data_IF_824223098650
#
_entry.id   IF_824223098650
#
_cell.length_a   1.000
_cell.length_b   1.000
_cell.length_c   1.000
_cell.angle_alpha   90.00
_cell.angle_beta   90.00
_cell.angle_gamma   90.00
#
_symmetry.space_group_name_H-M   'P 1'
#
loop_
_entity.id
_entity.type
_entity.pdbx_description
1 polymer ?
#
# COMPACT_ATOMS: atom_id res chain seq x y z
N UNK A 1 12.72 -19.31 12.43
CA UNK A 1 11.18 -19.00 11.76
C UNK A 1 12.11 -19.04 10.09
N UNK A 2 11.21 -19.97 9.25
CA UNK A 2 11.52 -19.61 7.93
C UNK A 2 11.64 -18.79 7.26
N UNK A 3 12.15 -18.18 6.54
CA UNK A 3 12.27 -16.58 5.44
C UNK A 3 11.15 -16.95 4.27
N UNK A 4 10.06 -16.18 4.31
CA UNK A 4 9.51 -16.04 3.57
C UNK A 4 9.81 -14.60 1.95
N UNK A 5 9.44 -15.22 0.88
CA UNK A 5 9.64 -14.16 -0.30
C UNK A 5 7.90 -13.55 -0.88
N UNK A 6 7.76 -12.33 -0.50
CA UNK A 6 6.38 -12.01 -0.22
C UNK A 6 6.50 -10.59 -1.07
N UNK A 7 5.54 -10.56 -1.99
CA UNK A 7 5.39 -9.12 -2.76
C UNK A 7 4.29 -8.98 -2.51
N UNK A 8 4.66 -6.99 -1.81
CA UNK A 8 3.75 -6.26 -1.94
C UNK A 8 2.82 -5.33 -2.63
N UNK A 9 1.93 -5.19 -2.84
CA UNK A 9 1.05 -4.40 -4.32
C UNK A 9 0.49 -3.41 -3.43
N UNK A 10 0.91 -2.17 -3.80
CA UNK A 10 0.18 -0.83 -3.78
C UNK A 10 -0.42 -0.33 -4.84
N UNK A 11 -1.67 0.11 -4.82
CA UNK A 11 -2.28 1.19 -5.51
C UNK A 11 -2.84 2.68 -4.35
N UNK A 12 -1.43 3.46 -4.32
CA UNK A 12 -1.80 4.66 -3.70
C UNK A 12 -2.63 6.02 -3.62
N UNK A 13 -3.05 6.52 -3.24
CA UNK A 13 -3.67 7.46 -3.34
C UNK A 13 -3.69 8.71 -4.37
N UNK A 14 -2.68 8.60 -5.11
CA UNK A 14 -1.70 9.37 -5.99
C UNK A 14 -2.53 9.00 -7.69
N UNK A 15 -3.40 7.76 -7.33
CA UNK A 15 -4.12 7.21 -8.58
C UNK A 15 -2.99 6.81 -9.47
N UNK A 16 -2.08 6.84 -9.41
CA UNK A 16 -0.55 6.82 -10.67
C UNK A 16 -0.30 5.61 -11.09
N UNK A 17 -0.64 4.55 -10.69
CA UNK A 17 0.00 3.51 -10.88
C UNK A 17 -0.05 2.46 -9.93
N UNK A 18 0.40 1.01 -10.12
CA UNK A 18 0.69 0.04 -9.00
C UNK A 18 1.75 -0.40 -8.99
N UNK A 19 2.73 -0.32 -7.48
CA UNK A 19 3.55 -0.37 -7.69
C UNK A 19 4.03 -1.84 -6.42
N UNK A 20 4.91 -2.53 -7.02
CA UNK A 20 5.20 -3.80 -6.91
C UNK A 20 6.66 -4.68 -5.99
N UNK A 21 6.88 -4.38 -4.76
CA UNK A 21 8.22 -4.73 -4.34
C UNK A 21 8.33 -6.63 -3.59
N UNK A 22 8.99 -7.14 -3.98
CA UNK A 22 9.86 -8.09 -3.36
C UNK A 22 10.17 -7.86 -1.79
N UNK A 23 10.56 -8.96 -1.10
CA UNK A 23 10.69 -8.60 0.47
C UNK A 23 10.99 -10.22 0.71
N UNK A 24 12.23 -10.14 1.26
CA UNK A 24 12.32 -11.72 1.89
C UNK A 24 12.43 -11.53 3.25
N UNK A 25 11.48 -12.00 4.25
CA UNK A 25 11.09 -11.81 5.93
C UNK A 25 10.57 -12.97 6.48
N UNK A 26 11.29 -12.88 7.74
CA UNK A 26 10.35 -13.82 8.56
C UNK A 26 8.75 -13.38 9.39
N UNK A 27 8.70 -11.99 8.49
CA UNK A 27 7.59 -11.32 9.05
C UNK A 27 7.54 -10.88 10.39
N UNK A 28 8.60 -10.62 11.14
CA UNK A 28 9.61 -10.13 12.03
C UNK A 28 10.77 -8.88 11.73
N UNK A 29 11.40 -9.40 11.11
CA UNK A 29 12.38 -8.75 10.54
C UNK A 29 12.40 -8.26 9.16
N UNK A 30 12.81 -6.98 8.66
CA UNK A 30 12.83 -6.91 7.08
C UNK A 30 14.43 -7.28 6.84
N UNK A 31 13.91 -8.57 6.04
CA UNK A 31 14.49 -8.81 5.23
C UNK A 31 15.29 -8.47 4.41
N UNK A 32 16.02 -9.57 3.08
CA UNK A 32 16.45 -8.88 2.09
C UNK A 32 15.49 -8.37 1.04
N UNK A 33 15.80 -6.95 0.96
CA UNK A 33 14.56 -6.19 -0.40
C UNK A 33 15.25 -6.89 -1.89
N UNK A 34 14.03 -7.27 -2.65
CA UNK A 34 14.32 -7.74 -3.74
C UNK A 34 14.23 -6.57 -4.64
N UNK A 35 13.77 -7.25 -5.98
CA UNK A 35 13.24 -6.25 -7.16
C UNK A 35 12.21 -5.58 -7.26
N UNK A 36 11.67 -4.61 -7.91
CA UNK A 36 10.61 -3.41 -7.55
C UNK A 36 9.99 -3.26 -9.24
N UNK A 37 8.89 -2.81 -9.03
CA UNK A 37 8.27 -2.62 -10.48
C UNK A 37 6.96 -1.60 -10.14
N UNK A 38 7.00 -0.67 -11.08
CA UNK A 38 6.49 0.22 -11.08
C UNK A 38 5.51 0.40 -12.45
N UNK A 39 3.92 -0.12 -12.68
CA UNK A 39 3.32 0.06 -13.43
C UNK A 39 2.42 0.99 -13.80
N UNK A 40 2.31 2.03 -14.67
CA UNK A 40 1.93 3.62 -14.29
C UNK A 40 -0.09 3.22 -15.06
N UNK A 41 -0.90 4.06 -14.34
CA UNK A 41 -2.17 3.66 -14.56
C UNK A 41 -2.06 4.48 -16.08
N UNK A 42 -3.05 4.12 -17.01
CA UNK A 42 -3.77 4.78 -18.36
C UNK A 42 -4.46 5.81 -17.54
N UNK A 43 -4.67 7.30 -18.70
CA UNK A 43 -5.67 8.48 -17.97
C UNK A 43 -7.06 7.76 -18.31
N UNK A 44 -7.15 6.90 -18.78
CA UNK A 44 -9.03 6.20 -18.57
C UNK A 44 -9.27 6.00 -17.62
N UNK A 45 -8.53 4.47 -17.54
CA UNK A 45 -8.23 3.88 -15.94
C UNK A 45 -8.75 4.84 -14.80
N UNK A 46 -7.53 5.95 -15.01
CA UNK A 46 -7.50 6.88 -13.81
C UNK A 46 -8.58 8.04 -13.51
N UNK A 47 -9.27 8.34 -14.03
CA UNK A 47 -10.91 8.56 -14.36
C UNK A 47 -11.67 7.84 -14.05
N UNK A 48 -11.63 6.46 -14.32
CA UNK A 48 -12.44 5.47 -13.48
C UNK A 48 -12.24 5.47 -11.99
N UNK A 49 -11.20 5.86 -11.59
CA UNK A 49 -10.64 5.54 -10.10
C UNK A 49 -11.23 6.74 -9.64
N UNK A 50 -11.22 8.07 -10.04
CA UNK A 50 -11.68 9.11 -9.54
C UNK A 50 -13.27 8.97 -9.51
N UNK A 51 -13.97 8.77 -10.62
CA UNK A 51 -15.41 8.58 -10.57
C UNK A 51 -15.79 7.40 -9.84
N UNK A 52 -15.14 6.15 -9.38
CA UNK A 52 -15.23 5.42 -8.03
C UNK A 52 -15.32 6.18 -6.78
N UNK A 53 -14.60 7.37 -6.69
CA UNK A 53 -14.39 8.00 -5.69
C UNK A 53 -15.44 8.55 -5.12
N UNK A 54 -16.22 9.15 -6.23
CA UNK A 54 -17.44 9.96 -5.97
C UNK A 54 -18.82 8.66 -5.52
N UNK A 55 -18.44 7.68 -6.14
CA UNK A 55 -19.67 6.52 -5.88
C UNK A 55 -19.47 6.27 -4.50
N UNK A 56 -18.03 6.04 -4.11
CA UNK A 56 -17.78 5.68 -2.64
C UNK A 56 -18.24 6.77 -1.52
N UNK A 57 -18.69 7.43 -1.92
CA UNK A 57 -19.49 8.65 -0.70
C UNK A 57 -20.96 8.16 -0.62
N UNK A 58 -21.33 6.95 -1.20
CA UNK A 58 -22.73 6.11 -0.89
C UNK A 58 -22.35 5.37 -0.44
N UNK A 59 -21.21 4.74 0.14
CA UNK A 59 -20.97 3.15 1.32
C UNK A 59 -21.23 3.63 2.07
N UNK A 60 -22.31 2.69 2.59
CA UNK A 60 -22.66 2.53 4.33
C UNK A 60 -22.33 1.61 5.10
N UNK A 61 -21.61 0.41 4.24
CA UNK A 61 -21.14 -0.86 4.86
C UNK A 61 -20.03 -1.55 3.88
N UNK A 62 -19.23 -1.94 4.56
CA UNK A 62 -17.96 -2.11 4.05
C UNK A 62 -18.02 -3.67 2.21
N UNK A 63 -19.11 -4.19 2.70
CA UNK A 63 -19.41 -4.69 1.19
C UNK A 63 -20.03 -4.14 0.33
N UNK A 64 -20.56 -2.59 0.55
CA UNK A 64 -21.55 -1.97 -0.62
C UNK A 64 -20.54 -1.79 -1.36
N UNK A 65 -21.07 -1.80 -3.12
CA UNK A 65 -20.04 -1.32 -4.36
C UNK A 65 -21.36 -0.19 -5.17
N UNK A 66 -21.59 0.51 -4.37
CA UNK A 66 -22.14 1.27 -5.31
C UNK A 66 -21.88 1.89 -6.91
N UNK A 67 -22.89 2.09 -7.75
CA UNK A 67 -22.39 2.64 -8.82
C UNK A 67 -21.74 1.76 -9.70
N UNK A 68 -20.31 2.31 -9.60
CA UNK A 68 -19.18 2.09 -10.69
C UNK A 68 -18.69 1.19 -9.78
N UNK A 69 -18.31 0.68 -8.86
CA UNK A 69 -17.24 0.15 -7.95
C UNK A 69 -17.04 -1.20 -8.25
N UNK A 70 -18.44 -2.30 -8.16
CA UNK A 70 -18.27 -3.33 -8.31
C UNK A 70 -17.27 -3.64 -9.48
N UNK A 71 -17.37 -3.09 -10.68
CA UNK A 71 -16.86 -3.45 -11.87
C UNK A 71 -15.32 -2.72 -11.65
N UNK A 72 -14.83 -1.12 -10.87
CA UNK A 72 -13.88 -0.92 -11.04
C UNK A 72 -13.09 -2.00 -10.16
N UNK A 73 -13.41 -2.62 -9.17
CA UNK A 73 -12.80 -3.30 -8.56
C UNK A 73 -12.27 -4.77 -8.72
N UNK A 74 -13.29 -5.13 -9.78
CA UNK A 74 -12.59 -6.21 -10.73
C UNK A 74 -11.49 -6.08 -11.41
N UNK A 75 -11.76 -5.03 -12.11
CA UNK A 75 -10.66 -4.55 -13.63
C UNK A 75 -9.48 -3.67 -12.42
N UNK A 76 -9.75 -3.53 -11.68
CA UNK A 76 -8.09 -3.44 -10.56
C UNK A 76 -7.23 -4.27 -10.29
N UNK A 77 -8.39 -5.43 -10.03
CA UNK A 77 -7.65 -6.51 -9.32
C UNK A 77 -6.96 -7.27 -10.56
N UNK A 78 -7.87 -7.75 -11.74
CA UNK A 78 -7.06 -8.26 -12.77
C UNK A 78 -5.77 -7.54 -13.28
N UNK A 79 -5.87 -6.09 -13.26
CA UNK A 79 -4.42 -5.25 -13.62
C UNK A 79 -3.46 -5.16 -12.53
N UNK A 80 -3.88 -5.70 -11.27
CA UNK A 80 -2.78 -6.09 -10.34
C UNK A 80 -2.56 -7.44 -10.71
N UNK A 81 -3.13 -8.65 -11.34
CA UNK A 81 -2.50 -9.75 -11.54
C UNK A 81 -2.18 -9.57 -12.82
N UNK A 82 -2.01 -8.69 -13.96
CA UNK A 82 -1.02 -8.63 -14.98
C UNK A 82 -0.10 -8.19 -14.76
N UNK A 83 0.22 -7.10 -13.49
CA UNK A 83 1.19 -6.37 -13.18
C UNK A 83 2.11 -7.68 -12.24
N UNK A 84 1.59 -8.64 -11.21
CA UNK A 84 2.62 -9.61 -11.14
C UNK A 84 2.73 -10.17 -11.99
N UNK A 85 1.82 -10.68 -12.93
CA UNK A 85 2.62 -11.31 -14.38
C UNK A 85 3.60 -10.80 -15.36
N UNK A 86 3.34 -9.46 -15.13
CA UNK A 86 4.57 -8.62 -16.08
C UNK A 86 6.27 -8.79 -14.88
N UNK A 87 5.84 -8.64 -13.76
CA UNK A 87 6.94 -8.87 -12.81
C UNK A 87 7.34 -9.67 -12.21
N UNK A 88 6.91 -10.89 -12.68
CA UNK A 88 7.32 -12.29 -12.31
C UNK A 88 7.98 -12.57 -13.82
N UNK A 89 7.48 -12.07 -15.32
CA UNK A 89 8.48 -12.41 -16.00
C UNK A 89 9.66 -11.55 -16.97
N UNK A 90 9.18 -10.07 -16.01
CA UNK A 90 10.79 -9.53 -15.83
C UNK A 90 12.09 -10.21 -14.87
N UNK A 91 11.43 -10.29 -14.35
CA UNK A 91 13.19 -10.77 -12.92
C UNK A 91 13.19 -12.53 -13.13
N UNK A 92 12.50 -13.13 -14.09
CA UNK A 92 12.52 -14.44 -14.98
C UNK A 92 12.15 -15.68 -13.75
N UNK A 93 10.80 -15.08 -12.92
CA UNK A 93 10.59 -15.47 -11.69
C UNK A 93 9.46 -16.70 -11.72
N UNK A 94 9.12 -17.91 -10.85
CA UNK A 94 7.99 -18.23 -11.30
C UNK A 94 6.72 -18.29 -9.82
N UNK A 95 5.61 -18.12 -10.14
CA UNK A 95 4.50 -18.26 -9.29
C UNK A 95 4.61 -18.75 -7.91
N UNK A 96 5.34 -20.07 -8.26
CA UNK A 96 5.98 -21.01 -6.83
C UNK A 96 7.27 -20.65 -6.24
N UNK A 97 7.73 -19.97 -7.05
CA UNK A 97 8.91 -18.87 -6.15
C UNK A 97 8.48 -17.98 -5.09
N UNK A 98 6.87 -17.07 -5.05
CA UNK A 98 6.24 -16.34 -3.98
C UNK A 98 5.42 -17.07 -3.28
N UNK A 99 5.89 -16.80 -1.88
CA UNK A 99 4.89 -17.52 -0.81
C UNK A 99 3.63 -16.89 -0.36
N UNK A 100 3.39 -15.19 -0.68
CA UNK A 100 2.71 -14.76 -0.46
C UNK A 100 2.61 -13.43 -1.18
N UNK A 101 1.13 -12.77 -1.18
CA UNK A 101 1.25 -11.16 -1.89
C UNK A 101 0.38 -10.62 -0.43
N UNK A 102 0.73 -9.70 -0.24
CA UNK A 102 0.32 -8.78 0.59
C UNK A 102 -0.46 -7.62 -0.32
N UNK A 103 -2.07 -7.75 -0.38
CA UNK A 103 -2.35 -6.96 -1.20
C UNK A 103 -3.06 -5.82 -0.74
N UNK A 104 -2.87 -4.85 -0.74
CA UNK A 104 -3.70 -3.39 -0.36
C UNK A 104 -4.73 -2.58 -1.20
N UNK A 105 -4.49 -2.85 -2.20
CA UNK A 105 -6.09 -2.74 -2.94
C UNK A 105 -6.20 -1.31 -3.58
N UNK A 106 -7.04 -0.71 -3.28
CA UNK A 106 -7.12 1.23 -3.99
C UNK A 106 -8.47 1.88 -2.79
N UNK A 107 -8.00 2.40 -1.23
CA UNK A 107 -8.52 2.73 -0.73
C UNK A 107 -9.33 3.82 -1.93
N UNK A 108 -11.06 3.84 -1.72
CA UNK A 108 -11.60 4.85 -1.57
C UNK A 108 -12.74 5.59 -0.60
N UNK A 109 -12.72 4.63 0.50
CA UNK A 109 -13.29 5.67 1.71
C UNK A 109 -12.17 5.11 2.77
N UNK A 110 -11.97 6.06 3.80
CA UNK A 110 -12.02 6.18 5.20
C UNK A 110 -12.00 7.00 5.97
N UNK A 111 -12.92 6.08 6.74
CA UNK A 111 -13.94 6.69 8.18
C UNK A 111 -13.49 6.52 9.20
N UNK A 112 -12.20 6.38 10.18
CA UNK A 112 -11.90 6.12 11.32
C UNK A 112 -12.90 6.13 12.24
N UNK A 113 -13.51 7.04 12.38
CA UNK A 113 -14.44 7.50 13.36
C UNK A 113 -15.81 6.85 13.26
N UNK A 114 -16.09 6.46 11.99
CA UNK A 114 -17.01 4.98 12.03
C UNK A 114 -16.97 3.60 11.99
N UNK A 115 -15.68 3.43 11.97
CA UNK A 115 -15.02 2.52 11.88
C UNK A 115 -15.32 1.68 10.48
N UNK A 116 -15.53 2.52 9.91
CA UNK A 116 -15.84 2.33 7.85
C UNK A 116 -14.22 2.55 6.91
N UNK A 117 -13.30 1.41 6.48
CA UNK A 117 -12.74 1.58 5.38
C UNK A 117 -13.11 0.89 4.04
N UNK A 118 -12.54 1.32 3.25
CA UNK A 118 -12.66 0.31 2.17
C UNK A 118 -11.59 0.35 0.90
N UNK A 119 -10.70 -0.23 1.09
CA UNK A 119 -9.80 -1.10 -0.24
C UNK A 119 -10.67 -1.55 -0.97
N UNK A 120 -10.78 -1.06 -2.36
CA UNK A 120 -11.23 -1.64 -3.87
C UNK A 120 -9.81 -3.03 -3.85
N UNK A 121 -10.68 -4.11 -4.34
CA UNK A 121 -9.45 -5.50 -4.60
C UNK A 121 -10.29 -6.55 -4.03
N UNK A 122 -10.25 -8.06 -5.11
CA UNK A 122 -10.52 -9.01 -4.74
C UNK A 122 -9.73 -9.68 -4.30
N UNK A 123 -9.38 -9.96 -3.11
CA UNK A 123 -8.10 -10.83 -2.82
C UNK A 123 -7.88 -12.45 -3.43
N UNK A 124 -9.66 -12.84 -3.44
CA UNK A 124 -9.54 -14.18 -4.38
C UNK A 124 -9.24 -14.45 -5.68
N UNK A 125 -9.74 -13.15 -6.23
CA UNK A 125 -9.91 -12.94 -7.85
C UNK A 125 -8.42 -12.85 -8.11
N UNK A 126 -7.28 -12.40 -7.34
CA UNK A 126 -6.25 -12.17 -7.14
C UNK A 126 -5.15 -13.46 -7.05
N UNK A 127 -5.80 -14.45 -6.25
CA UNK A 127 -4.99 -15.85 -5.86
C UNK A 127 -5.02 -16.48 -7.07
N UNK A 128 -6.50 -16.26 -7.67
CA UNK A 128 -7.15 -17.78 -8.18
C UNK A 128 -5.71 -17.12 -9.73
N UNK A 129 -5.96 -15.53 -9.98
CA UNK A 129 -5.51 -15.11 -11.40
C UNK A 129 -3.95 -15.41 -11.71
N UNK A 130 -3.22 -15.17 -10.13
CA UNK A 130 -2.20 -15.40 -10.01
C UNK A 130 -1.36 -16.57 -9.75
N UNK A 131 -2.29 -17.41 -9.26
CA UNK A 131 -1.68 -19.20 -8.49
C UNK A 131 -0.88 -18.90 -6.99
N UNK A 132 -0.99 -17.64 -6.28
CA UNK A 132 -0.45 -17.36 -5.29
C UNK A 132 -0.91 -17.19 -4.05
N UNK A 133 -0.88 -17.67 -2.86
CA UNK A 133 -1.28 -16.71 -1.69
C UNK A 133 -1.27 -15.37 -1.62
N UNK A 134 -3.07 -14.76 -1.39
CA UNK A 134 -2.97 -13.62 -0.89
C UNK A 134 -3.38 -13.30 0.42
N UNK A 135 -3.14 -12.08 1.07
CA UNK A 135 -3.40 -11.46 2.21
C UNK A 135 -3.71 -10.26 1.82
N UNK A 136 -5.31 -9.65 1.77
CA UNK A 136 -5.45 -8.42 1.65
C UNK A 136 -6.48 -7.93 3.06
N UNK A 137 -7.27 -6.66 2.79
CA UNK A 137 -7.92 -6.45 3.31
C UNK A 137 -7.46 -5.70 4.83
N UNK A 138 -6.28 -5.60 5.06
CA UNK A 138 -5.23 -5.29 6.08
C UNK A 138 -6.01 -4.31 6.94
N UNK A 139 -6.40 -3.35 6.45
CA UNK A 139 -6.70 -2.23 7.53
C UNK A 139 -8.07 -2.48 8.71
N UNK A 140 -8.64 -3.22 7.83
CA UNK A 140 -9.96 -3.62 8.44
C UNK A 140 -9.85 -4.55 9.40
N UNK A 141 -8.99 -5.34 9.51
CA UNK A 141 -8.56 -6.03 10.81
C UNK A 141 -8.18 -5.32 11.80
N UNK A 142 -7.11 -4.32 11.14
CA UNK A 142 -6.77 -3.23 12.85
C UNK A 142 -8.16 -2.61 13.38
N UNK A 143 -9.09 -1.85 12.35
CA UNK A 143 -10.04 -1.08 13.12
C UNK A 143 -11.23 -1.99 13.45
N UNK A 144 -10.96 -3.73 13.30
CA UNK A 144 -11.84 -4.02 14.11
C UNK A 144 -11.84 -5.01 15.65
N UNK A 145 -9.89 -4.32 15.58
CA UNK A 145 -9.34 -4.13 16.99
C UNK A 145 -9.47 -3.38 17.78
N UNK A 146 -9.53 -1.76 17.32
CA UNK A 146 -9.87 -0.85 17.58
C UNK A 146 -8.68 0.54 17.90
N UNK A 147 -8.27 -0.08 16.11
CA UNK A 147 -7.19 0.92 15.33
C UNK A 147 -7.71 1.56 14.48
N UNK A 148 -6.93 2.84 14.04
CA UNK A 148 -7.35 3.41 13.07
C UNK A 148 -7.67 3.25 11.75
N UNK A 149 -6.64 1.81 11.13
CA UNK A 149 -7.10 1.30 10.06
C UNK A 149 -5.58 2.02 9.23
N UNK A 150 -4.91 3.13 9.97
CA UNK A 150 -3.96 4.11 8.89
C UNK A 150 -2.80 4.58 10.19
N UNK A 151 -1.31 4.47 10.47
CA UNK A 151 -0.53 3.90 9.33
C UNK A 151 -0.34 2.79 9.65
N UNK A 152 -0.16 1.70 8.85
CA UNK A 152 0.39 0.33 8.79
C UNK A 152 1.63 -0.01 9.13
N UNK A 153 2.41 1.09 8.04
CA UNK A 153 4.31 1.03 7.55
C UNK A 153 5.00 1.37 8.66
N UNK A 154 4.50 1.57 10.24
CA UNK A 154 5.38 1.49 11.19
C UNK A 154 6.20 0.35 11.76
N UNK A 155 4.99 -0.54 11.78
CA UNK A 155 5.69 -1.88 11.97
C UNK A 155 7.27 -2.27 10.96
N UNK A 156 7.02 -2.13 9.50
CA UNK A 156 8.16 -1.80 8.54
C UNK A 156 9.00 -0.96 8.88
N UNK A 157 8.98 -0.15 9.59
CA UNK A 157 9.89 1.18 9.80
C UNK A 157 10.25 0.46 11.10
N UNK A 158 10.20 -0.42 12.05
CA UNK A 158 10.87 -0.70 12.99
C UNK A 158 11.49 -2.14 12.57
N UNK A 159 11.03 -2.93 11.85
CA UNK A 159 11.94 -3.87 11.34
C UNK A 159 13.16 -3.54 10.62
N UNK A 160 12.73 -2.26 9.91
CA UNK A 160 13.89 -1.90 9.33
C UNK A 160 15.44 -0.88 10.07
N UNK A 161 14.63 -0.64 11.65
CA UNK A 161 15.74 0.31 11.88
C UNK A 161 16.30 -1.07 13.07
N UNK A 162 15.33 -2.09 13.47
CA UNK A 162 16.06 -2.95 14.02
C UNK A 162 17.50 -4.04 13.14
N UNK A 163 17.49 -3.53 11.91
CA UNK A 163 18.50 -4.54 10.94
C UNK A 163 19.63 -3.13 10.56
N UNK A 164 19.27 -1.90 11.13
CA UNK A 164 20.15 -0.76 10.96
C UNK A 164 21.68 -1.33 11.14
N UNK A 165 22.99 -1.21 10.53
CA UNK A 165 24.03 -1.74 11.36
C UNK A 165 24.19 -0.79 12.95
N UNK A 166 25.40 -1.69 13.41
CA UNK A 166 25.55 -1.09 14.72
C UNK A 166 26.75 0.25 14.55
N UNK A 167 27.10 0.03 13.65
CA UNK A 167 27.83 1.49 12.94
C UNK A 167 27.24 2.52 13.16
N UNK A 168 26.16 2.90 13.11
CA UNK A 168 25.36 4.22 13.85
C UNK A 168 25.83 4.12 14.98
N UNK A 169 26.45 4.46 15.91
CA UNK A 169 27.09 4.64 16.68
C UNK A 169 26.26 4.34 18.47
N UNK A 170 27.05 3.90 19.19
CA UNK A 170 26.54 2.91 20.44
C UNK A 170 25.59 4.40 21.31
N UNK A 171 24.62 4.55 20.95
CA UNK A 171 23.82 5.79 21.44
C UNK A 171 22.84 6.31 20.55
N UNK A 172 22.66 6.03 19.25
CA UNK A 172 21.82 6.58 18.26
C UNK A 172 20.87 6.81 19.18
N UNK A 173 19.98 7.65 18.64
CA UNK A 173 19.03 8.10 19.71
C UNK A 173 17.61 7.65 18.58
N UNK A 174 16.18 7.63 18.44
CA UNK A 174 15.29 7.11 17.94
C UNK A 174 15.53 7.49 16.37
N UNK A 175 14.86 6.58 15.29
CA UNK A 175 14.96 6.94 13.91
C UNK A 175 13.44 7.74 13.75
N UNK A 176 13.69 8.49 12.96
CA UNK A 176 12.35 8.90 12.24
C UNK A 176 12.69 8.87 10.88
N UNK A 177 11.54 8.14 10.40
CA UNK A 177 11.18 7.90 9.26
C UNK A 177 10.37 8.82 8.87
N UNK A 178 10.27 9.63 7.58
CA UNK A 178 9.76 10.90 7.25
C UNK A 178 9.18 10.34 5.72
N UNK A 179 8.03 10.26 5.31
CA UNK A 179 7.49 10.10 4.31
C UNK A 179 6.61 11.28 3.58
N UNK A 180 6.56 12.21 2.38
CA UNK A 180 6.40 13.03 1.44
C UNK A 180 5.65 12.65 0.81
N UNK A 181 4.28 12.16 0.96
CA UNK A 181 3.35 12.08 -0.10
C UNK A 181 2.17 13.31 -0.30
N UNK A 182 1.06 13.35 -1.04
CA UNK A 182 0.15 14.00 -1.24
C UNK A 182 -0.06 14.79 0.26
N UNK A 183 0.11 13.91 1.45
CA UNK A 183 -0.17 14.25 2.67
C UNK A 183 1.48 13.45 2.90
N UNK A 184 1.72 14.25 4.44
CA UNK A 184 3.51 13.57 4.73
C UNK A 184 3.08 12.75 6.16
N UNK A 185 3.41 12.21 6.62
CA UNK A 185 3.41 11.29 7.68
C UNK A 185 4.76 11.13 8.44
N UNK A 186 5.01 10.75 9.30
CA UNK A 186 6.17 10.41 10.40
C UNK A 186 6.17 9.51 11.02
N UNK A 187 6.76 8.64 11.31
CA UNK A 187 7.34 7.02 12.12
C UNK A 187 8.67 7.49 13.36
N UNK A 188 8.29 7.41 14.50
CA UNK A 188 9.33 7.37 15.34
C UNK A 188 9.63 5.97 16.13
N UNK A 189 10.84 5.22 15.52
CA UNK A 189 10.83 4.36 16.08
C UNK A 189 12.41 4.29 17.45
N UNK A 190 11.78 4.25 18.37
CA UNK A 190 12.74 4.58 19.50
C UNK A 190 12.89 2.78 19.92
N UNK A 191 14.64 3.02 20.41
CA UNK A 191 15.01 1.61 21.15
C UNK A 191 14.05 1.14 22.68
N UNK A 192 13.58 -0.11 22.37
CA UNK A 192 12.47 -0.72 23.53
C UNK A 192 11.03 -0.34 23.94
N UNK A 193 10.61 0.81 22.53
CA UNK A 193 9.62 1.19 22.60
C UNK A 193 8.69 1.11 21.37
N UNK A 194 7.36 0.73 21.62
CA UNK A 194 6.20 0.79 20.08
C UNK A 194 7.08 2.06 19.45
N UNK A 195 6.89 1.59 18.00
CA UNK A 195 6.46 2.63 17.25
C UNK A 195 5.69 3.83 17.32
N UNK A 196 5.89 5.22 17.31
CA UNK A 196 5.18 6.40 17.41
C UNK A 196 4.69 6.59 15.83
N UNK A 197 3.42 6.59 15.34
CA UNK A 197 3.08 7.32 13.87
C UNK A 197 2.50 8.03 14.14
N UNK A 198 2.21 9.51 13.06
CA UNK A 198 0.94 10.60 12.68
C UNK A 198 1.29 10.72 11.52
N UNK A 199 -0.03 11.30 10.76
CA UNK A 199 0.08 12.40 9.89
C UNK A 199 0.67 13.51 10.21
N UNK A 200 1.25 14.30 9.35
CA UNK A 200 1.93 15.79 10.00
C UNK A 200 1.42 16.94 9.62
N UNK A 201 1.21 16.14 8.45
CA UNK A 201 0.32 17.81 7.57
C UNK A 201 0.44 17.46 5.89
N UNK A 202 0.03 18.71 5.20
CA UNK A 202 0.12 18.25 3.97
C UNK A 202 1.45 18.34 3.30
N UNK A 203 1.50 17.35 2.03
CA UNK A 203 2.81 16.76 1.54
C UNK A 203 3.19 18.10 0.26
N UNK A 204 3.59 16.66 -0.53
CA UNK A 204 3.43 17.22 -2.04
C UNK A 204 2.25 17.87 -2.79
N UNK A 205 0.83 17.28 -2.37
CA UNK A 205 -0.38 17.39 -3.02
C UNK A 205 -0.13 18.83 -3.47
N UNK A 206 -0.15 20.15 -2.53
CA UNK A 206 -0.37 21.62 -2.61
C UNK A 206 0.43 22.23 -3.49
N UNK A 207 1.80 21.77 -3.85
CA UNK A 207 2.79 21.81 -4.67
C UNK A 207 2.33 21.43 -5.73
N UNK A 208 2.25 20.18 -6.12
CA UNK A 208 2.08 19.43 -7.52
C UNK A 208 0.31 20.36 -8.12
N UNK A 209 -0.35 20.33 -7.63
CA UNK A 209 -1.82 21.02 -7.94
C UNK A 209 -1.50 22.71 -8.53
N UNK A 210 -0.49 23.49 -7.60
CA UNK A 210 0.60 24.71 -7.84
C UNK A 210 0.66 24.56 -9.05
N UNK A 211 1.43 23.98 -9.56
CA UNK A 211 2.48 23.46 -10.46
C UNK A 211 1.34 23.46 -11.59
N UNK A 212 0.33 22.19 -11.63
CA UNK A 212 -0.27 22.24 -12.59
C UNK A 212 -1.30 23.01 -12.83
N UNK A 213 -1.59 23.86 -11.89
CA UNK A 213 -2.80 24.95 -12.25
C UNK A 213 -2.30 26.40 -13.14
N UNK A 214 -0.71 26.42 -12.54
CA UNK A 214 0.19 27.50 -13.10
C UNK A 214 0.84 27.44 -14.22
N UNK A 215 1.17 25.68 -14.63
CA UNK A 215 2.41 26.04 -15.41
C UNK A 215 1.83 24.54 -16.68
N UNK A 216 0.60 24.07 -16.21
CA UNK A 216 -0.02 23.08 -16.93
C UNK A 216 1.02 21.86 -17.25
N UNK A 217 1.70 21.40 -16.30
CA UNK A 217 2.82 20.45 -15.83
C UNK A 217 2.17 19.43 -14.81
N UNK A 218 1.52 18.41 -15.35
CA UNK A 218 1.28 17.28 -14.51
C UNK A 218 2.83 16.73 -13.88
N UNK A 219 2.03 16.09 -12.38
CA UNK A 219 3.28 15.44 -11.31
C UNK A 219 3.83 13.93 -12.05
#
# INVERSE_FOLDING_TARGET
METMRALGLMSGTSMDGIDIALVETDGIRAGRRGPWLSVPYDPAFRRDIEAGLKDAQAVEARADRPGTLADLERELTLRHAEAVSAFLGEHGMTPGEIDVIGFHGQTVLHRPDKALTVQLGDGALLARETGIAVVSDMRANDMAHGGQGAPLVPVYHAALTAGLPAALEPGFGPVAFVNIGGISNVTFVAPGAPPVAFDSGPGNALIDQWVEQNAGIPF
#
